data_IF_013449732462
#
_entry.id   IF_013449732462
#
_cell.length_a   1.000
_cell.length_b   1.000
_cell.length_c   1.000
_cell.angle_alpha   90.00
_cell.angle_beta   90.00
_cell.angle_gamma   90.00
#
_symmetry.space_group_name_H-M   'P 1'
#
loop_
_entity.id
_entity.type
_entity.pdbx_description
1 polymer ?
#
# COMPACT_ATOMS: atom_id res chain seq x y z
N UNK A 1 -41.76 6.87 15.54
CA UNK A 1 -40.57 8.18 16.77
C UNK A 1 -39.40 7.60 16.59
N UNK A 2 -38.33 8.37 15.76
CA UNK A 2 -37.38 7.71 14.76
C UNK A 2 -36.01 7.68 15.45
N UNK A 3 -34.95 6.69 15.86
CA UNK A 3 -33.90 7.04 16.11
C UNK A 3 -33.17 6.15 14.75
N UNK A 4 -32.64 6.44 13.85
CA UNK A 4 -31.84 6.07 12.64
C UNK A 4 -31.32 7.54 12.82
N UNK A 5 -29.98 7.48 13.64
CA UNK A 5 -29.54 8.65 13.99
C UNK A 5 -28.38 8.46 14.71
N UNK A 6 -27.25 7.55 14.56
CA UNK A 6 -25.98 8.24 13.73
C UNK A 6 -25.27 6.91 13.29
N UNK A 7 -24.97 6.71 12.08
CA UNK A 7 -23.60 6.47 11.65
C UNK A 7 -23.39 6.52 10.16
N UNK A 8 -23.75 7.50 9.38
CA UNK A 8 -23.29 7.34 7.28
C UNK A 8 -21.89 7.92 7.94
N UNK A 9 -21.24 6.75 8.40
CA UNK A 9 -19.50 7.10 7.70
C UNK A 9 -19.00 7.08 6.56
N UNK A 10 -19.02 8.16 6.74
CA UNK A 10 -18.71 8.80 5.10
C UNK A 10 -17.99 8.07 4.37
N UNK A 11 -18.61 7.43 3.28
CA UNK A 11 -17.95 7.09 1.99
C UNK A 11 -16.85 8.26 1.93
N UNK A 12 -15.92 8.55 2.61
CA UNK A 12 -14.49 9.72 2.17
C UNK A 12 -14.42 8.58 0.83
N UNK A 13 -14.51 9.52 0.00
CA UNK A 13 -13.81 9.12 -1.35
C UNK A 13 -12.33 9.16 -1.19
N UNK A 14 -11.75 8.45 -0.27
CA UNK A 14 -9.95 8.48 0.02
C UNK A 14 -10.18 7.50 -2.09
N UNK A 15 -9.47 8.46 -2.00
CA UNK A 15 -8.88 7.90 -3.69
C UNK A 15 -8.12 7.00 -2.66
N UNK A 16 -8.50 5.10 -3.42
CA UNK A 16 -8.17 3.75 -2.85
C UNK A 16 -6.69 3.86 -3.18
N UNK A 17 -6.04 4.61 -2.63
CA UNK A 17 -4.20 4.51 -2.91
C UNK A 17 -4.26 2.59 -3.06
N UNK A 18 -3.17 2.29 -3.49
CA UNK A 18 -2.77 1.10 -3.58
C UNK A 18 -1.87 0.69 -2.07
N UNK A 19 -2.60 -0.49 -1.18
CA UNK A 19 -2.23 -0.47 0.07
C UNK A 19 -0.53 -1.48 -0.14
N UNK A 20 -0.01 -0.80 0.47
CA UNK A 20 1.65 -1.66 0.54
C UNK A 20 2.32 -2.25 2.11
N UNK A 21 3.05 -2.54 2.11
CA UNK A 21 4.22 -3.49 3.02
C UNK A 21 5.54 -2.88 2.57
N UNK A 22 6.02 -2.38 3.72
CA UNK A 22 7.36 -1.71 3.97
C UNK A 22 8.31 -3.08 3.54
N UNK A 23 9.50 -2.50 2.48
CA UNK A 23 10.73 -4.02 2.27
C UNK A 23 11.61 -3.53 3.41
N UNK A 24 11.82 -2.90 4.43
CA UNK A 24 13.00 -2.66 5.03
C UNK A 24 14.43 -1.76 4.61
N UNK A 25 13.90 -1.72 2.93
CA UNK A 25 15.21 -0.93 2.52
C UNK A 25 14.69 0.49 2.60
N UNK A 26 15.65 1.07 3.27
CA UNK A 26 15.11 2.80 3.25
C UNK A 26 15.19 3.51 2.14
N UNK A 27 15.62 3.60 1.15
CA UNK A 27 15.99 4.25 0.13
C UNK A 27 14.92 3.93 -0.98
N UNK A 28 14.46 2.66 -0.57
CA UNK A 28 13.01 2.05 -1.67
C UNK A 28 11.39 2.23 -1.09
N UNK A 29 11.94 2.00 0.24
CA UNK A 29 10.19 2.72 1.31
C UNK A 29 9.85 4.54 1.08
N UNK A 30 11.25 4.86 0.86
CA UNK A 30 10.49 6.32 0.82
C UNK A 30 10.59 6.90 -0.62
N UNK A 31 11.53 5.90 -1.83
CA UNK A 31 10.59 6.31 -3.19
C UNK A 31 9.40 5.53 -3.11
N UNK A 32 9.18 4.70 -2.79
CA UNK A 32 8.24 3.85 -2.81
C UNK A 32 6.70 4.42 -2.20
N UNK A 33 6.79 5.31 -1.48
CA UNK A 33 5.96 5.72 -0.52
C UNK A 33 5.18 4.57 0.05
N UNK A 34 5.92 3.52 0.89
CA UNK A 34 5.75 2.13 1.94
C UNK A 34 5.77 1.21 1.69
N UNK A 35 6.79 1.02 0.60
CA UNK A 35 7.36 -0.19 0.08
C UNK A 35 6.27 -0.92 -1.45
N UNK A 36 6.25 -2.07 -1.01
CA UNK A 36 5.77 -3.38 -2.04
C UNK A 36 4.10 -3.04 -1.86
N UNK A 37 3.24 -3.65 -2.98
CA UNK A 37 1.70 -3.72 -3.10
C UNK A 37 1.27 -4.52 -2.05
N UNK A 38 0.27 -4.80 -1.37
CA UNK A 38 -0.01 -6.21 -0.35
C UNK A 38 -1.13 -6.39 -2.04
N UNK A 39 -1.09 -7.91 -1.87
CA UNK A 39 -2.28 -9.02 -2.69
C UNK A 39 -1.63 -8.69 -4.37
N UNK A 40 -0.54 -8.65 -4.59
CA UNK A 40 -0.39 -7.97 -6.14
C UNK A 40 1.34 -8.70 -6.33
N UNK A 41 1.11 -9.29 -7.54
CA UNK A 41 2.37 -9.31 -7.87
C UNK A 41 3.72 -8.64 -8.32
N UNK A 42 4.63 -8.47 -8.17
CA UNK A 42 5.61 -7.22 -8.29
C UNK A 42 6.85 -8.03 -9.09
N UNK A 43 7.49 -7.35 -10.05
CA UNK A 43 8.77 -8.16 -10.72
C UNK A 43 9.77 -7.49 -10.25
N UNK A 44 10.89 -8.10 -9.85
CA UNK A 44 11.57 -7.63 -9.67
C UNK A 44 13.03 -7.85 -10.21
N UNK A 45 13.81 -7.14 -11.02
CA UNK A 45 15.02 -8.03 -12.02
C UNK A 45 16.13 -7.04 -12.03
N UNK A 46 16.95 -7.63 -12.33
CA UNK A 46 18.50 -7.38 -12.33
C UNK A 46 19.37 -8.66 -12.75
N UNK A 47 20.87 -8.16 -12.63
CA UNK A 47 21.42 -8.89 -13.18
C UNK A 47 22.30 -9.94 -12.13
N UNK A 48 22.84 -11.37 -12.30
CA UNK A 48 23.36 -11.78 -11.58
C UNK A 48 24.11 -11.09 -9.99
N UNK A 49 23.82 -11.33 -8.94
CA UNK A 49 24.20 -10.98 -7.62
C UNK A 49 24.09 -10.32 -7.30
N UNK A 50 22.60 -9.24 -7.58
CA UNK A 50 22.29 -7.89 -7.20
C UNK A 50 21.32 -8.01 -5.98
N UNK A 51 21.33 -9.18 -5.28
CA UNK A 51 20.25 -8.75 -4.18
C UNK A 51 18.53 -9.22 -4.52
N UNK A 52 18.39 -9.76 -5.31
CA UNK A 52 16.64 -9.94 -5.83
C UNK A 52 15.99 -10.79 -4.32
N UNK A 53 16.61 -11.39 -4.10
CA UNK A 53 16.27 -12.68 -2.93
C UNK A 53 16.68 -12.09 -1.49
#
# INVERSE_FOLDING_TARGET
MNENSESIKRDEIATVGVEKIRTMIEGFDDISHGGMPVGRTTLVSGTSGTGKT
#
